data_IF_353320677085
#
_entry.id   IF_353320677085
#
_cell.length_a   1.000
_cell.length_b   1.000
_cell.length_c   1.000
_cell.angle_alpha   90.00
_cell.angle_beta   90.00
_cell.angle_gamma   90.00
#
_symmetry.space_group_name_H-M   'P 1'
#
loop_
_entity.id
_entity.type
_entity.pdbx_description
1 polymer ?
#
# COMPACT_ATOMS: atom_id res chain seq x y z
N UNK A 1 -14.03 -15.42 22.32
CA UNK A 1 -14.13 -15.09 21.16
C UNK A 1 -13.01 -14.46 20.96
N UNK A 2 -12.25 -14.79 20.08
CA UNK A 2 -11.02 -13.67 20.03
C UNK A 2 -11.56 -12.40 18.93
N UNK A 3 -11.33 -11.39 19.52
CA UNK A 3 -12.21 -10.23 19.05
C UNK A 3 -11.07 -9.29 18.43
N UNK A 4 -9.63 -9.65 18.51
CA UNK A 4 -8.69 -9.15 17.36
C UNK A 4 -9.22 -9.75 15.67
N UNK A 5 -9.78 -10.80 15.89
CA UNK A 5 -10.25 -11.53 14.63
C UNK A 5 -11.48 -10.93 13.75
N UNK A 6 -11.86 -10.35 14.53
CA UNK A 6 -13.26 -9.12 13.99
C UNK A 6 -12.31 -7.92 13.67
N UNK A 7 -11.55 -6.75 14.14
CA UNK A 7 -10.88 -6.01 13.17
C UNK A 7 -9.98 -6.87 12.33
N UNK A 8 -9.36 -7.71 12.08
CA UNK A 8 -8.76 -8.51 10.94
C UNK A 8 -9.45 -8.61 9.88
N UNK A 9 -10.54 -9.35 10.25
CA UNK A 9 -12.08 -9.68 9.29
C UNK A 9 -12.29 -8.12 8.33
N UNK A 10 -12.87 -7.40 9.36
CA UNK A 10 -13.05 -5.97 8.42
C UNK A 10 -11.62 -5.41 7.74
N UNK A 11 -10.61 -5.67 7.98
CA UNK A 11 -9.80 -5.17 7.03
C UNK A 11 -9.59 -5.95 6.06
N UNK A 12 -10.05 -7.22 5.97
CA UNK A 12 -9.89 -8.10 4.79
C UNK A 12 -10.78 -7.90 4.02
N UNK A 13 -12.05 -7.21 4.61
CA UNK A 13 -13.18 -7.34 3.56
C UNK A 13 -12.73 -5.95 3.23
N UNK A 14 -12.12 -4.49 3.60
CA UNK A 14 -11.61 -3.72 2.61
C UNK A 14 -10.60 -4.09 1.72
N UNK A 15 -9.55 -5.37 1.91
CA UNK A 15 -9.07 -5.28 0.69
C UNK A 15 -9.71 -6.35 -0.10
N UNK A 16 -10.65 -6.84 0.12
CA UNK A 16 -11.61 -7.79 -0.55
C UNK A 16 -12.19 -6.89 -1.85
N UNK A 17 -12.76 -5.42 -1.49
CA UNK A 17 -13.12 -4.50 -2.42
C UNK A 17 -12.49 -3.81 -3.30
N UNK A 18 -11.13 -3.81 -2.98
CA UNK A 18 -10.47 -3.08 -4.08
C UNK A 18 -10.08 -3.48 -5.31
N UNK A 19 -9.58 -2.65 -5.70
CA UNK A 19 -8.89 -3.63 -7.42
C UNK A 19 -7.86 -3.85 -6.93
N UNK A 20 -7.06 -3.51 -5.95
CA UNK A 20 -5.86 -3.77 -5.83
C UNK A 20 -5.42 -3.30 -4.23
N UNK A 21 -4.37 -4.03 -3.74
CA UNK A 21 -3.51 -3.81 -2.72
C UNK A 21 -2.01 -3.22 -2.92
N UNK A 22 -1.77 -1.31 -2.42
CA UNK A 22 -0.42 -1.29 -2.45
C UNK A 22 -0.05 -1.12 -2.00
N UNK A 23 1.39 -1.54 -1.58
CA UNK A 23 2.33 -1.61 0.00
C UNK A 23 3.86 -0.85 -1.20
N UNK A 24 4.99 -0.60 -0.13
CA UNK A 24 6.07 -0.55 -0.46
C UNK A 24 6.82 -1.41 -0.11
N UNK A 25 8.26 -1.21 -1.50
CA UNK A 25 8.85 -2.59 -1.11
C UNK A 25 9.85 -2.38 0.41
N UNK A 26 9.95 -1.65 0.82
CA UNK A 26 10.64 -1.17 2.20
C UNK A 26 9.40 -2.75 3.28
N UNK A 27 8.50 -2.61 3.37
CA UNK A 27 7.28 -3.70 4.08
C UNK A 27 7.41 -4.69 3.14
N UNK A 28 7.89 -5.28 1.81
CA UNK A 28 8.20 -6.63 1.52
C UNK A 28 9.19 -6.97 1.58
N UNK A 29 10.59 -6.49 2.21
CA UNK A 29 11.76 -7.22 3.04
C UNK A 29 11.30 -7.16 4.33
N UNK A 30 10.94 -6.15 5.07
CA UNK A 30 10.68 -5.97 6.34
C UNK A 30 9.90 -7.29 7.04
N UNK A 31 8.56 -7.13 6.00
CA UNK A 31 7.49 -8.14 6.74
C UNK A 31 7.10 -9.38 5.86
N UNK A 32 7.80 -9.67 4.69
CA UNK A 32 7.44 -10.40 3.13
C UNK A 32 5.78 -10.51 3.87
N UNK A 33 4.71 -9.75 3.32
CA UNK A 33 3.33 -10.16 3.24
C UNK A 33 3.22 -10.95 2.47
N UNK A 34 1.94 -11.67 2.20
CA UNK A 34 1.11 -12.15 0.80
C UNK A 34 0.04 -11.43 0.74
N UNK A 35 -0.35 -10.25 1.74
CA UNK A 35 -1.09 -9.34 0.60
C UNK A 35 -2.41 -9.88 -0.12
N UNK A 36 -2.95 -10.68 0.10
CA UNK A 36 -4.02 -11.68 -0.26
C UNK A 36 -5.03 -11.77 1.00
N UNK A 37 -6.19 -11.73 0.24
CA UNK A 37 -7.71 -11.49 1.27
C UNK A 37 -7.78 -13.50 1.67
N UNK A 38 -7.91 -13.63 2.89
CA UNK A 38 -7.73 -14.70 3.65
C UNK A 38 -9.12 -14.62 4.35
N UNK A 39 -9.64 -14.02 5.51
CA UNK A 39 -10.19 -14.13 6.40
C UNK A 39 -12.10 -13.93 5.96
N UNK A 40 -12.02 -13.54 5.00
CA UNK A 40 -13.58 -13.23 4.44
C UNK A 40 -13.66 -13.74 3.22
N UNK A 41 -14.86 -14.49 2.68
CA UNK A 41 -14.83 -14.60 1.38
C UNK A 41 -15.06 -14.11 0.20
N UNK A 42 -14.31 -14.19 -1.07
CA UNK A 42 -14.10 -13.18 -1.97
C UNK A 42 -14.42 -14.07 -3.48
N UNK A 43 -14.38 -13.43 -4.24
CA UNK A 43 -14.52 -13.85 -5.51
C UNK A 43 -13.55 -14.26 -6.47
N UNK A 44 -12.86 -12.63 -5.87
CA UNK A 44 -11.28 -12.13 -6.27
C UNK A 44 -10.82 -11.78 -5.66
N UNK A 45 -8.81 -12.27 -6.09
CA UNK A 45 -7.93 -11.72 -5.24
C UNK A 45 -7.92 -10.39 -5.88
N UNK A 46 -7.19 -9.16 -5.13
CA UNK A 46 -7.08 -7.85 -5.62
C UNK A 46 -5.91 -7.89 -6.15
N UNK A 47 -5.39 -7.11 -7.08
CA UNK A 47 -3.90 -7.03 -7.78
C UNK A 47 -2.85 -6.77 -6.71
N UNK A 48 -1.73 -7.17 -6.57
CA UNK A 48 -0.40 -6.49 -5.68
C UNK A 48 0.26 -5.48 -6.25
N UNK A 49 0.37 -4.16 -5.55
CA UNK A 49 0.55 -3.13 -6.40
C UNK A 49 1.96 -2.68 -5.16
N UNK A 50 3.11 -2.60 -5.79
CA UNK A 50 4.46 -2.17 -5.12
C UNK A 50 5.21 -1.20 -5.71
N UNK A 51 5.48 -0.54 -4.44
CA UNK A 51 6.38 1.10 -4.75
C UNK A 51 7.27 0.61 -4.44
N UNK A 52 8.92 0.37 -5.28
CA UNK A 52 9.91 -0.13 -5.12
C UNK A 52 10.87 0.65 -5.88
N UNK A 53 10.70 1.78 -5.71
CA UNK A 53 12.03 2.59 -6.59
C UNK A 53 13.54 2.22 -7.14
N UNK A 54 13.92 1.09 -6.15
CA UNK A 54 15.40 0.52 -6.67
C UNK A 54 15.05 -0.49 -6.90
N UNK A 55 13.87 -1.39 -7.29
CA UNK A 55 13.76 -2.78 -7.70
C UNK A 55 14.32 -3.41 -6.72
N UNK A 56 14.37 -3.04 -5.63
CA UNK A 56 14.68 -4.47 -3.94
C UNK A 56 13.75 -5.21 -3.91
N UNK A 57 12.42 -5.62 -4.31
CA UNK A 57 11.40 -6.85 -4.35
C UNK A 57 12.78 -8.09 -4.14
N UNK A 58 12.54 -9.26 -3.15
CA UNK A 58 13.30 -10.22 -3.39
C UNK A 58 12.33 -10.74 -4.28
N UNK A 59 12.94 -11.66 -5.33
CA UNK A 59 12.34 -12.98 -5.87
C UNK A 59 11.60 -14.17 -5.38
N UNK A 60 11.69 -14.42 -3.91
CA UNK A 60 10.86 -15.46 -3.03
C UNK A 60 10.45 -14.67 -2.31
N UNK A 61 9.70 -13.53 -2.59
CA UNK A 61 8.84 -12.26 -1.44
C UNK A 61 7.90 -13.64 -1.72
N UNK A 62 6.84 -13.79 -0.40
CA UNK A 62 5.61 -14.35 -0.41
C UNK A 62 4.29 -13.95 -1.26
N UNK A 63 4.45 -12.24 -1.44
CA UNK A 63 3.42 -12.16 -2.25
C UNK A 63 3.42 -12.53 -3.66
N UNK A 64 4.70 -13.06 -4.59
CA UNK A 64 4.52 -13.57 -5.68
C UNK A 64 4.04 -15.12 -5.84
N UNK A 65 3.73 -15.85 -4.09
CA UNK A 65 3.11 -16.80 -4.98
C UNK A 65 1.53 -16.97 -4.94
N UNK A 66 1.25 -17.65 -6.05
CA UNK A 66 -0.46 -17.33 -6.45
C UNK A 66 -0.54 -15.91 -7.51
N UNK A 67 0.62 -15.85 -8.21
CA UNK A 67 1.02 -15.02 -8.62
C UNK A 67 -0.34 -15.01 -10.18
N UNK A 68 -0.37 -16.26 -10.20
CA UNK A 68 -1.52 -16.60 -11.25
C UNK A 68 -3.59 -16.19 -10.84
N UNK A 69 -3.56 -15.76 -9.37
CA UNK A 69 -4.84 -15.65 -9.09
C UNK A 69 -4.89 -14.52 -8.77
N UNK A 70 -3.40 -13.76 -8.52
CA UNK A 70 -3.65 -12.19 -8.08
C UNK A 70 -2.70 -11.44 -8.89
N UNK A 71 -2.34 -11.22 -9.72
CA UNK A 71 -1.64 -10.05 -10.82
C UNK A 71 -0.46 -9.35 -9.66
N UNK A 72 0.61 -9.40 -10.27
CA UNK A 72 1.69 -8.11 -9.28
C UNK A 72 2.14 -7.11 -10.34
N UNK A 73 1.84 -6.17 -10.05
CA UNK A 73 2.64 -4.99 -10.65
C UNK A 73 4.15 -4.04 -9.63
N UNK A 74 5.01 -4.03 -10.14
CA UNK A 74 5.65 -3.29 -9.21
C UNK A 74 6.49 -2.11 -10.14
N UNK A 75 6.24 -0.88 -9.41
CA UNK A 75 6.81 0.54 -9.94
C UNK A 75 7.91 0.85 -9.18
N UNK A 76 8.90 1.09 -10.28
CA UNK A 76 10.52 1.37 -9.92
C UNK A 76 10.77 2.59 -10.59
N UNK A 77 11.80 3.33 -9.78
CA UNK A 77 12.38 3.83 -10.63
C UNK A 77 13.07 4.05 -12.34
N UNK A 78 13.84 4.84 -12.85
CA UNK A 78 14.86 3.91 -14.06
C UNK A 78 15.59 3.29 -13.57
N UNK A 79 15.82 2.29 -14.11
CA UNK A 79 16.68 1.33 -14.15
C UNK A 79 18.05 1.29 -14.58
N UNK A 80 19.26 1.46 -14.13
CA UNK A 80 20.27 2.04 -14.94
C UNK A 80 21.42 0.64 -14.47
N UNK A 81 21.34 0.17 -13.45
CA UNK A 81 22.72 -0.63 -13.83
C UNK A 81 22.04 -2.26 -14.10
N UNK A 82 23.06 -2.78 -14.65
CA UNK A 82 22.92 -4.56 -15.36
C UNK A 82 22.31 -5.24 -13.71
N UNK A 83 22.67 -5.29 -13.20
CA UNK A 83 22.31 -5.56 -11.71
C UNK A 83 20.75 -5.31 -12.09
N UNK A 84 20.38 -4.49 -11.69
CA UNK A 84 18.99 -4.09 -11.66
C UNK A 84 17.88 -4.69 -12.97
N UNK A 85 18.79 -4.80 -13.82
CA UNK A 85 17.84 -4.87 -15.46
C UNK A 85 17.76 -6.67 -15.65
N UNK A 86 18.76 -6.71 -14.90
CA UNK A 86 19.13 -8.44 -14.29
C UNK A 86 17.87 -9.18 -13.63
N UNK A 87 17.36 -8.20 -12.48
CA UNK A 87 16.61 -8.58 -11.66
C UNK A 87 14.88 -8.37 -12.25
N UNK A 88 14.94 -7.60 -12.84
CA UNK A 88 13.64 -6.75 -13.44
C UNK A 88 13.09 -7.64 -14.62
N UNK A 89 14.28 -8.90 -15.41
CA UNK A 89 13.81 -9.82 -16.15
C UNK A 89 13.51 -11.43 -15.65
N UNK A 90 14.43 -11.36 -14.13
CA UNK A 90 14.14 -12.54 -13.90
C UNK A 90 12.90 -12.50 -12.79
N UNK A 91 12.57 -11.02 -12.32
CA UNK A 91 11.07 -10.97 -11.82
C UNK A 91 9.95 -10.75 -13.05
N UNK A 92 10.00 -10.85 -14.50
CA UNK A 92 9.11 -10.84 -15.33
C UNK A 92 8.80 -11.81 -15.94
N UNK A 93 10.22 -12.95 -16.06
CA UNK A 93 10.08 -14.18 -16.39
C UNK A 93 8.91 -15.09 -14.62
N UNK A 94 9.03 -14.64 -13.84
CA UNK A 94 7.87 -15.00 -12.86
C UNK A 94 6.68 -14.68 -13.00
N UNK A 95 6.17 -14.15 -14.00
CA UNK A 95 4.71 -13.15 -14.26
C UNK A 95 4.32 -11.88 -13.76
N UNK A 96 6.13 -11.04 -13.26
CA UNK A 96 5.92 -9.86 -12.45
C UNK A 96 5.67 -8.92 -13.85
N UNK A 97 4.93 -7.66 -13.54
CA UNK A 97 4.70 -6.44 -14.80
C UNK A 97 5.76 -5.17 -13.79
N UNK A 98 6.97 -5.23 -14.59
CA UNK A 98 8.12 -4.53 -13.54
C UNK A 98 7.76 -2.96 -15.14
N UNK A 99 7.62 -1.88 -14.50
CA UNK A 99 6.98 -0.75 -14.59
C UNK A 99 8.00 0.62 -14.18
N UNK A 100 8.78 0.98 -15.11
CA UNK A 100 9.73 2.04 -14.86
C UNK A 100 9.12 3.60 -15.04
N UNK A 101 8.35 4.09 -13.31
CA UNK A 101 8.08 5.64 -13.93
C UNK A 101 9.12 6.47 -12.80
N UNK A 102 9.97 7.15 -13.19
CA UNK A 102 10.81 7.58 -12.91
C UNK A 102 9.94 9.45 -12.47
N UNK A 103 10.13 10.04 -10.69
CA UNK A 103 10.05 11.66 -10.46
C UNK A 103 11.44 11.80 -10.91
N UNK A 104 11.38 13.52 -11.03
CA UNK A 104 13.10 14.00 -10.90
C UNK A 104 13.55 14.00 -9.91
N UNK A 105 13.31 13.41 -9.01
CA UNK A 105 14.22 12.70 -7.42
C UNK A 105 14.44 11.06 -7.38
N UNK A 106 14.56 10.75 -8.75
CA UNK A 106 14.96 8.91 -8.77
C UNK A 106 13.41 8.04 -7.80
N UNK A 107 12.58 8.54 -8.01
CA UNK A 107 11.40 8.07 -6.97
C UNK A 107 10.60 7.75 -7.86
N UNK A 108 10.16 6.72 -7.70
CA UNK A 108 8.13 6.34 -8.65
C UNK A 108 7.62 7.74 -8.39
N UNK A 109 6.90 8.45 -9.15
CA UNK A 109 5.94 9.09 -9.25
C UNK A 109 4.68 9.01 -9.36
N UNK A 110 4.16 9.02 -8.05
CA UNK A 110 3.19 9.00 -7.05
C UNK A 110 1.66 9.27 -8.11
N UNK A 111 1.85 10.42 -8.21
CA UNK A 111 0.52 11.04 -9.26
C UNK A 111 0.24 10.00 -10.55
N UNK A 112 1.58 9.80 -11.58
CA UNK A 112 1.22 9.06 -12.60
C UNK A 112 1.66 7.96 -12.19
N UNK A 113 1.22 7.03 -11.09
CA UNK A 113 1.29 5.73 -10.95
C UNK A 113 -0.17 5.71 -10.83
N UNK A 114 -0.84 6.36 -9.99
CA UNK A 114 -2.69 6.27 -9.33
C UNK A 114 -3.12 6.41 -11.53
N UNK A 115 -2.75 7.59 -12.26
CA UNK A 115 -3.36 8.09 -13.41
C UNK A 115 -3.52 6.39 -13.92
N UNK A 116 -1.84 5.90 -14.09
CA UNK A 116 -1.52 4.26 -14.85
C UNK A 116 -2.83 3.65 -14.94
N UNK A 117 -2.65 3.41 -12.91
CA UNK A 117 -3.85 2.35 -12.39
C UNK A 117 -4.97 2.64 -13.23
N UNK A 118 -5.76 3.77 -12.99
CA UNK A 118 -6.84 4.00 -13.65
C UNK A 118 -7.40 4.19 -14.80
N UNK A 119 -6.43 4.83 -15.91
CA UNK A 119 -6.55 4.83 -17.21
C UNK A 119 -6.23 3.54 -17.77
N UNK A 120 -5.08 2.99 -17.52
CA UNK A 120 -4.66 1.79 -18.23
C UNK A 120 -4.63 0.43 -17.57
N UNK A 121 -5.33 0.34 -16.17
CA UNK A 121 -5.71 -0.76 -15.51
C UNK A 121 -6.89 -0.80 -15.41
N UNK A 122 -7.92 0.20 -15.28
CA UNK A 122 -9.12 0.15 -14.93
C UNK A 122 -9.43 -0.11 -13.41
N UNK A 123 -8.29 0.30 -12.45
CA UNK A 123 -8.37 0.27 -11.32
C UNK A 123 -8.32 1.37 -10.54
N UNK A 124 -9.92 1.62 -10.11
CA UNK A 124 -10.19 2.71 -9.32
C UNK A 124 -10.23 2.65 -7.83
N UNK A 125 -10.38 1.74 -7.17
CA UNK A 125 -9.96 1.56 -5.41
C UNK A 125 -8.72 0.86 -5.23
N UNK A 126 -7.70 2.01 -5.03
CA UNK A 126 -6.19 0.56 -4.76
C UNK A 126 -6.27 1.37 -2.78
N UNK A 127 -6.84 0.44 -2.12
CA UNK A 127 -6.06 -0.09 -0.68
C UNK A 127 -4.72 0.16 -0.47
N UNK A 128 -4.22 0.93 0.47
CA UNK A 128 -2.79 1.20 0.49
C UNK A 128 -2.44 0.70 2.22
N UNK A 129 -1.72 -0.20 2.18
CA UNK A 129 -1.28 -0.80 2.99
C UNK A 129 0.16 -0.63 3.22
N UNK A 130 0.85 0.25 4.07
CA UNK A 130 2.17 0.83 3.71
C UNK A 130 3.17 1.08 4.95
N UNK A 131 4.40 1.51 4.66
CA UNK A 131 5.09 1.78 6.22
C UNK A 131 5.39 3.15 6.49
N UNK A 132 5.32 3.62 7.31
CA UNK A 132 5.30 5.48 7.39
C UNK A 132 5.91 6.30 6.02
N UNK A 133 6.96 5.98 5.40
CA UNK A 133 7.46 6.50 4.54
C UNK A 133 6.71 6.98 3.06
N UNK A 134 5.88 5.62 2.70
CA UNK A 134 5.16 5.51 1.93
C UNK A 134 4.10 6.59 1.94
N UNK A 135 3.85 5.77 3.09
CA UNK A 135 2.47 7.05 3.46
C UNK A 135 2.75 8.22 3.88
N UNK A 136 3.93 8.52 4.13
CA UNK A 136 4.06 10.31 4.45
C UNK A 136 4.15 10.70 2.80
N UNK A 137 4.92 9.93 2.07
CA UNK A 137 5.02 10.59 0.74
C UNK A 137 3.19 11.00 -0.04
N UNK A 138 2.68 9.71 0.04
CA UNK A 138 1.08 9.23 -0.13
C UNK A 138 0.60 11.17 0.05
N UNK A 139 0.59 11.11 1.22
CA UNK A 139 -0.18 11.93 1.88
C UNK A 139 0.69 13.70 0.84
N UNK A 140 1.90 13.83 1.02
CA UNK A 140 1.99 15.09 0.67
C UNK A 140 2.40 15.18 -0.91
N UNK A 141 2.12 13.96 -1.99
CA UNK A 141 1.31 14.28 -3.27
C UNK A 141 0.53 14.49 -3.27
N UNK A 142 -0.52 14.27 -2.51
CA UNK A 142 -2.03 14.60 -2.46
C UNK A 142 -2.54 12.75 -3.26
N UNK A 143 -2.14 11.93 -2.56
CA UNK A 143 -2.70 10.95 -3.72
C UNK A 143 -3.63 9.84 -2.73
N UNK A 144 -4.04 10.62 -1.47
CA UNK A 144 -5.23 10.01 -0.37
C UNK A 144 -6.36 10.82 -0.19
N UNK A 145 -7.35 10.11 -0.75
CA UNK A 145 -9.00 10.01 -0.76
C UNK A 145 -9.26 9.75 0.71
N UNK A 146 -9.13 9.13 0.98
CA UNK A 146 -9.95 8.52 2.72
C UNK A 146 -8.46 7.78 3.51
N UNK A 147 -8.89 8.45 5.02
CA UNK A 147 -8.44 7.58 5.78
C UNK A 147 -8.94 6.22 6.42
N UNK A 148 -8.61 5.17 6.96
CA UNK A 148 -8.81 3.68 7.05
C UNK A 148 -7.80 3.47 8.34
N UNK A 149 -7.96 3.81 9.84
CA UNK A 149 -7.35 3.85 10.74
C UNK A 149 -8.28 3.05 11.60
N UNK A 150 -7.03 2.02 12.57
CA UNK A 150 -7.37 0.60 13.73
C UNK A 150 -6.47 1.42 14.73
N UNK A 151 -7.55 1.70 16.22
CA UNK A 151 -6.85 1.44 16.87
C UNK A 151 -6.89 0.57 17.79
N UNK A 152 -5.82 0.26 18.60
CA UNK A 152 -5.94 -1.05 19.63
C UNK A 152 -5.48 -0.18 20.92
N UNK A 153 -6.41 -0.76 22.20
CA UNK A 153 -6.66 0.35 23.47
C UNK A 153 -5.26 -0.07 23.93
N UNK A 154 -4.00 -0.28 23.82
CA UNK A 154 -2.75 0.16 24.36
C UNK A 154 -2.07 0.71 23.61
N UNK A 155 -0.90 0.82 25.08
CA UNK A 155 0.45 2.06 25.06
C UNK A 155 1.83 0.63 24.03
N UNK A 156 2.26 0.75 23.45
CA UNK A 156 3.63 -0.25 23.14
C UNK A 156 5.14 0.85 23.71
N UNK A 157 4.86 1.86 23.78
CA UNK A 157 6.18 2.73 24.34
C UNK A 157 6.74 3.59 22.68
N UNK A 158 7.75 3.30 22.42
CA UNK A 158 8.49 3.58 21.00
C UNK A 158 7.61 3.33 20.15
N UNK A 159 7.67 3.83 18.98
CA UNK A 159 7.42 2.98 17.84
C UNK A 159 7.61 4.22 16.71
N UNK A 160 7.40 3.64 15.09
CA UNK A 160 7.11 4.50 14.17
C UNK A 160 5.83 5.07 14.07
N UNK A 161 5.51 6.26 13.73
CA UNK A 161 4.24 7.05 13.34
C UNK A 161 3.79 6.35 12.29
N UNK A 162 2.44 6.80 12.21
CA UNK A 162 1.89 6.24 10.55
C UNK A 162 2.20 6.75 9.54
N UNK A 163 2.69 7.62 9.66
CA UNK A 163 3.48 8.56 8.35
C UNK A 163 4.50 9.76 8.93
N UNK A 164 5.76 9.25 7.81
CA UNK A 164 6.80 10.39 8.04
C UNK A 164 6.34 11.77 7.07
N UNK A 165 5.77 12.85 7.86
CA UNK A 165 5.47 13.80 7.59
C UNK A 165 6.65 14.75 7.74
N UNK A 166 7.26 16.22 6.98
CA UNK A 166 7.78 17.11 7.99
C UNK A 166 6.90 18.16 8.95
N UNK A 167 7.75 18.68 9.63
CA UNK A 167 7.05 19.17 10.42
C UNK A 167 6.24 20.32 9.18
N UNK A 168 4.76 21.21 10.40
CA UNK A 168 4.30 22.33 9.57
C UNK A 168 4.60 22.83 9.81
N UNK A 169 4.83 24.39 9.18
CA UNK A 169 4.79 26.03 9.74
C UNK A 169 3.77 26.51 10.76
N UNK A 170 3.01 26.25 9.92
CA UNK A 170 1.53 26.66 10.80
C UNK A 170 0.57 25.93 10.95
N UNK A 171 -0.59 25.58 11.90
CA UNK A 171 -1.76 25.12 11.73
C UNK A 171 -2.82 25.07 10.85
N UNK A 172 -2.41 26.42 10.22
CA UNK A 172 -3.44 26.56 8.93
C UNK A 172 -3.05 25.76 7.50
N UNK A 173 -1.49 25.29 7.63
CA UNK A 173 -1.29 24.33 6.60
C UNK A 173 -1.54 23.05 6.98
N UNK A 174 -2.28 22.87 8.16
CA UNK A 174 -2.73 21.26 8.08
C UNK A 174 -3.56 20.52 7.09
N UNK A 175 -3.30 19.31 6.50
CA UNK A 175 -4.41 18.71 5.78
C UNK A 175 -5.87 18.45 6.81
N UNK A 176 -7.01 18.77 6.43
CA UNK A 176 -8.20 18.54 7.09
C UNK A 176 -9.20 17.43 6.26
N UNK A 177 -9.50 17.01 7.31
CA UNK A 177 -10.48 15.27 7.23
C UNK A 177 -11.19 15.17 7.88
N UNK A 178 -12.26 14.61 7.57
CA UNK A 178 -13.89 14.29 7.68
C UNK A 178 -14.24 13.27 8.40
N UNK A 179 -14.50 12.85 9.46
CA UNK A 179 -14.80 11.71 9.99
C UNK A 179 -15.93 11.38 9.22
N UNK A 180 -16.71 10.54 8.82
CA UNK A 180 -17.37 9.64 8.05
C UNK A 180 -17.64 8.70 8.21
N UNK A 181 -17.30 7.67 9.35
CA UNK A 181 -18.18 6.62 9.44
C UNK A 181 -16.89 6.13 10.82
N UNK A 182 -17.35 5.37 11.88
CA UNK A 182 -16.34 4.86 13.11
C UNK A 182 -17.44 3.39 13.11
N UNK A 183 -16.55 2.35 13.41
CA UNK A 183 -16.96 1.07 14.08
C UNK A 183 -15.78 0.12 16.05
N UNK A 184 -16.74 0.09 16.13
CA UNK A 184 -15.98 -0.88 17.28
C UNK A 184 -16.21 -2.25 17.31
N UNK A 185 -14.53 -2.74 17.34
CA UNK A 185 -14.71 -4.90 17.05
C UNK A 185 -14.28 -4.87 18.75
N UNK A 186 -14.61 -4.52 19.72
CA UNK A 186 -13.94 -4.48 21.35
C UNK A 186 -13.20 -5.50 21.05
N UNK A 187 -11.75 -5.05 21.51
CA UNK A 187 -11.15 -3.77 22.28
C UNK A 187 -11.19 -2.83 21.31
N UNK A 188 -10.83 -2.91 19.69
CA UNK A 188 -10.17 -1.82 18.87
C UNK A 188 -11.40 -1.42 18.02
N UNK A 189 -11.01 -0.03 17.78
CA UNK A 189 -11.98 0.97 17.31
C UNK A 189 -11.52 1.24 15.80
N UNK A 190 -12.38 1.01 14.58
CA UNK A 190 -12.07 1.76 13.32
C UNK A 190 -13.09 2.98 13.14
N UNK A 191 -11.56 4.06 12.78
CA UNK A 191 -12.16 5.13 11.90
C UNK A 191 -11.96 5.23 10.38
N UNK A 192 -13.32 5.72 9.75
CA UNK A 192 -12.45 6.56 8.14
C UNK A 192 -13.31 7.65 8.59
N UNK A 193 -12.49 8.19 7.55
CA UNK A 193 -12.21 9.76 7.54
C UNK A 193 -11.67 9.98 5.90
N UNK A 194 -12.74 11.09 5.53
CA UNK A 194 -12.76 11.63 4.15
C UNK A 194 -11.98 13.20 4.04
N UNK A 195 -10.93 13.31 3.04
CA UNK A 195 -9.98 14.62 2.61
C UNK A 195 -11.60 15.39 2.61
N UNK A 196 -11.41 16.74 3.19
CA UNK A 196 -12.45 17.92 2.56
C UNK A 196 -11.29 18.69 1.49
#
# INVERSE_FOLDING_TARGET
MDYRSLARADGHHWRAQACAVLTGGGTVKEDNPTLNVRDVQTQRQPWKVIVDSKLETPLNAKLLDGIEQSGVIIFCAQLQSSEQLAHAKALRERGVEVIELPNAHGKVDLPQLFAYLAQERYMNEIHVEAGAKLNGSLLREDCVDELLLYYAPFFMGEGLGMSNLPAIPSLNDRQAWQLIDQAVFDPDVRMRFQKI
#
